data_IF_150898830769
#
_entry.id   IF_150898830769
#
_cell.length_a   1.000
_cell.length_b   1.000
_cell.length_c   1.000
_cell.angle_alpha   90.00
_cell.angle_beta   90.00
_cell.angle_gamma   90.00
#
_symmetry.space_group_name_H-M   'P 1'
#
loop_
_entity.id
_entity.type
_entity.pdbx_description
1 polymer ?
#
# COMPACT_ATOMS: atom_id res chain seq x y z
N UNK A 1 -5.54 17.91 -2.64
CA UNK A 1 -5.37 18.62 -3.48
C UNK A 1 -5.99 18.22 -5.32
N UNK A 2 -6.31 19.34 -5.48
CA UNK A 2 -7.60 18.93 -6.67
C UNK A 2 -6.46 19.24 -7.80
N UNK A 3 -7.06 18.27 -8.35
CA UNK A 3 -6.94 17.85 -9.85
C UNK A 3 -7.99 17.77 -10.61
N UNK A 4 -8.61 18.20 -11.52
CA UNK A 4 -9.46 18.06 -12.69
C UNK A 4 -8.55 17.80 -13.70
N UNK A 5 -8.80 16.17 -14.64
CA UNK A 5 -8.19 15.81 -15.67
C UNK A 5 -9.01 16.28 -16.87
N UNK A 6 -8.13 16.65 -18.07
CA UNK A 6 -8.59 16.46 -19.31
C UNK A 6 -7.62 15.06 -20.15
N UNK A 7 -8.46 14.40 -20.15
CA UNK A 7 -7.73 13.03 -20.42
C UNK A 7 -8.73 12.68 -21.48
N UNK A 8 -8.17 12.38 -23.04
CA UNK A 8 -9.16 12.13 -24.07
C UNK A 8 -9.27 10.35 -23.40
N UNK A 9 -10.57 10.20 -23.55
CA UNK A 9 -11.99 9.57 -23.31
C UNK A 9 -11.67 8.70 -24.92
N UNK A 10 -10.87 7.84 -25.13
CA UNK A 10 -11.26 7.23 -26.08
C UNK A 10 -12.27 5.93 -25.94
N UNK A 11 -13.68 6.21 -26.44
CA UNK A 11 -14.82 5.64 -25.95
C UNK A 11 -14.19 4.04 -26.89
N UNK A 12 -13.89 2.86 -26.56
CA UNK A 12 -14.17 1.86 -27.13
C UNK A 12 -15.68 0.94 -27.17
N UNK A 13 -16.40 1.96 -27.99
CA UNK A 13 -17.33 1.45 -28.54
C UNK A 13 -17.36 1.21 -30.07
N UNK A 14 -17.02 0.12 -30.91
CA UNK A 14 -17.15 -0.58 -31.73
C UNK A 14 -17.95 0.34 -32.99
N UNK A 15 -17.72 0.36 -33.89
CA UNK A 15 -18.05 1.31 -35.03
C UNK A 15 -18.48 3.12 -34.73
N UNK A 16 -17.02 3.65 -36.10
CA UNK A 16 -17.38 4.91 -36.28
C UNK A 16 -16.80 6.10 -35.48
N UNK A 17 -15.74 6.55 -35.94
CA UNK A 17 -15.25 7.87 -35.43
C UNK A 17 -14.25 8.31 -34.24
N UNK A 18 -13.35 8.68 -34.15
CA UNK A 18 -12.74 9.13 -33.50
C UNK A 18 -12.87 10.70 -33.36
N UNK A 19 -13.86 10.88 -32.45
CA UNK A 19 -14.34 11.99 -31.72
C UNK A 19 -13.59 12.49 -30.57
N UNK A 20 -12.65 13.30 -30.55
CA UNK A 20 -12.05 13.55 -29.29
C UNK A 20 -13.11 14.31 -28.75
N UNK A 21 -13.73 13.75 -27.46
CA UNK A 21 -14.78 13.96 -26.34
C UNK A 21 -13.81 15.97 -25.79
N UNK A 22 -13.70 16.66 -26.13
CA UNK A 22 -13.49 17.76 -25.34
C UNK A 22 -14.68 18.27 -24.87
N UNK A 23 -14.29 17.78 -22.98
CA UNK A 23 -15.66 18.44 -22.31
C UNK A 23 -15.07 19.73 -22.07
N UNK A 24 -16.54 20.76 -21.83
CA UNK A 24 -16.40 22.35 -22.09
C UNK A 24 -16.33 22.61 -21.08
N UNK A 25 -15.38 21.95 -19.81
CA UNK A 25 -14.88 22.12 -18.42
C UNK A 25 -13.49 23.12 -18.53
N UNK A 26 -13.48 24.24 -17.59
CA UNK A 26 -12.09 24.98 -17.33
C UNK A 26 -12.12 24.65 -15.99
N UNK A 27 -10.69 23.84 -16.10
CA UNK A 27 -9.47 23.00 -14.97
C UNK A 27 -8.81 24.13 -14.74
N UNK A 28 -8.95 24.09 -12.71
CA UNK A 28 -8.06 25.13 -12.18
C UNK A 28 -7.46 24.27 -11.44
N UNK A 29 -5.63 24.12 -11.22
CA UNK A 29 -4.92 23.85 -10.02
C UNK A 29 -4.84 24.98 -8.94
N UNK A 30 -4.83 24.07 -7.80
CA UNK A 30 -5.09 24.91 -6.52
C UNK A 30 -3.49 24.32 -5.76
N UNK A 31 -2.53 25.35 -5.91
CA UNK A 31 -1.43 25.25 -5.21
C UNK A 31 -1.22 25.31 -4.29
N UNK A 32 -0.33 24.66 -3.39
CA UNK A 32 0.05 24.38 -2.10
C UNK A 32 -1.41 23.75 -0.98
N UNK A 33 -2.60 23.13 -1.87
CA UNK A 33 -3.40 22.33 -1.21
C UNK A 33 -4.31 23.21 -0.68
N UNK A 34 -5.07 23.11 0.96
CA UNK A 34 -5.14 23.79 1.42
C UNK A 34 -5.52 25.45 1.62
N UNK A 35 -4.07 25.67 1.66
CA UNK A 35 -3.35 26.82 1.84
C UNK A 35 -3.62 27.85 1.08
N UNK A 36 -3.45 27.17 -0.30
CA UNK A 36 -3.46 28.32 -1.36
C UNK A 36 -5.27 28.32 -1.22
N UNK A 37 -6.12 27.31 -1.49
CA UNK A 37 -7.29 27.40 -1.55
C UNK A 37 -7.76 29.05 -0.66
N UNK A 38 -7.31 29.27 0.62
CA UNK A 38 -7.83 29.95 1.70
C UNK A 38 -6.77 30.93 1.04
N UNK A 39 -5.70 31.41 0.69
CA UNK A 39 -5.30 32.28 -0.02
C UNK A 39 -5.56 33.06 -1.02
N UNK A 40 -6.05 31.93 -2.11
CA UNK A 40 -7.14 32.57 -3.41
C UNK A 40 -5.79 33.28 -4.24
N UNK A 41 -6.37 34.34 -5.30
CA UNK A 41 -5.42 34.62 -6.18
C UNK A 41 -4.33 33.74 -6.98
N UNK A 42 -3.59 34.30 -7.10
CA UNK A 42 -1.96 33.31 -7.89
C UNK A 42 -1.73 31.93 -7.35
N UNK A 43 -2.39 31.45 -6.11
CA UNK A 43 -2.37 29.81 -6.14
C UNK A 43 -3.40 29.18 -6.97
N UNK A 44 -4.64 29.90 -7.69
CA UNK A 44 -5.64 29.25 -8.31
C UNK A 44 -5.47 29.71 -10.02
N UNK A 45 -4.98 28.86 -10.17
CA UNK A 45 -4.71 28.73 -11.63
C UNK A 45 -4.88 28.25 -12.90
N UNK A 46 -5.66 28.63 -14.11
CA UNK A 46 -6.15 27.14 -15.23
C UNK A 46 -5.19 26.76 -15.37
N UNK A 47 -5.20 25.97 -15.62
CA UNK A 47 -4.78 24.55 -16.09
C UNK A 47 -4.78 24.21 -17.72
N UNK A 48 -3.71 24.35 -18.25
CA UNK A 48 -3.49 23.95 -19.70
C UNK A 48 -3.10 22.68 -19.90
N UNK A 49 -3.49 22.01 -21.21
CA UNK A 49 -2.67 20.45 -21.91
C UNK A 49 -0.92 20.46 -21.80
N UNK A 50 -0.30 21.40 -21.78
CA UNK A 50 1.45 21.79 -21.90
C UNK A 50 1.13 21.51 -20.56
N UNK A 51 0.27 22.19 -19.68
CA UNK A 51 0.89 22.80 -18.26
C UNK A 51 1.07 21.44 -17.32
N UNK A 52 0.24 20.19 -17.79
CA UNK A 52 0.06 18.73 -17.01
C UNK A 52 1.45 17.60 -17.81
N UNK A 53 1.95 17.82 -18.89
CA UNK A 53 3.10 17.16 -19.52
C UNK A 53 3.83 17.00 -19.11
N UNK A 54 4.92 15.82 -18.91
CA UNK A 54 6.21 15.47 -18.21
C UNK A 54 5.96 15.23 -17.09
N UNK A 55 4.32 15.17 -16.16
CA UNK A 55 4.55 15.05 -14.77
C UNK A 55 4.55 13.48 -14.11
N UNK A 56 4.41 12.53 -15.13
CA UNK A 56 3.99 10.90 -14.97
C UNK A 56 4.93 10.47 -14.25
N UNK A 57 6.24 11.06 -14.32
CA UNK A 57 7.18 10.39 -14.06
C UNK A 57 8.04 11.26 -12.88
N UNK A 58 7.42 12.17 -12.45
CA UNK A 58 7.48 12.87 -11.14
C UNK A 58 7.38 12.93 -9.84
N UNK A 59 8.12 12.50 -8.89
CA UNK A 59 7.34 12.32 -7.47
C UNK A 59 7.08 13.37 -6.72
N UNK A 60 6.34 13.18 -6.20
CA UNK A 60 5.72 14.35 -5.00
C UNK A 60 4.34 14.76 -5.65
N UNK A 61 4.37 16.16 -5.69
CA UNK A 61 3.48 17.10 -5.86
C UNK A 61 4.42 18.59 -6.61
N UNK A 62 4.09 18.59 -7.85
CA UNK A 62 4.18 19.93 -9.02
C UNK A 62 3.29 20.87 -8.34
N UNK A 63 2.55 20.61 -8.15
CA UNK A 63 1.64 21.70 -7.29
C UNK A 63 1.56 22.58 -5.88
N UNK A 64 2.71 21.40 -5.17
CA UNK A 64 2.97 21.20 -3.70
C UNK A 64 1.88 20.96 -2.65
N UNK A 65 1.79 20.67 -1.87
CA UNK A 65 1.30 20.85 -0.52
C UNK A 65 1.49 21.30 1.11
N UNK A 66 0.56 21.93 1.11
CA UNK A 66 0.82 22.69 2.66
C UNK A 66 -0.15 22.15 3.69
N UNK A 67 -0.04 22.17 5.03
CA UNK A 67 -0.68 21.93 6.59
C UNK A 67 -1.20 23.04 6.38
N UNK A 68 -2.29 23.24 6.62
CA UNK A 68 -3.46 24.53 6.56
C UNK A 68 -3.89 24.52 7.87
N UNK A 69 -3.29 25.23 9.18
CA UNK A 69 -4.52 25.45 10.03
C UNK A 69 -5.63 26.65 9.84
N UNK A 70 -5.70 27.39 8.68
CA UNK A 70 -6.54 28.54 8.45
C UNK A 70 -7.87 27.53 8.52
N UNK A 71 -7.42 26.37 7.33
CA UNK A 71 -9.04 25.89 7.14
C UNK A 71 -9.34 24.55 8.37
N UNK A 72 -8.64 24.45 9.34
CA UNK A 72 -9.47 24.35 10.40
C UNK A 72 -10.38 25.26 10.91
N UNK A 73 -10.17 26.30 10.46
CA UNK A 73 -11.03 27.44 11.27
C UNK A 73 -12.48 27.73 10.51
N UNK A 74 -13.81 28.09 10.81
CA UNK A 74 -14.78 28.23 10.22
C UNK A 74 -14.46 29.58 9.01
N UNK A 75 -13.67 30.58 9.63
CA UNK A 75 -12.60 31.42 9.35
C UNK A 75 -12.28 31.04 7.87
N UNK A 76 -11.24 30.51 7.81
CA UNK A 76 -10.26 29.88 6.67
C UNK A 76 -11.48 29.16 5.75
N UNK A 77 -12.48 28.25 6.37
CA UNK A 77 -13.05 27.63 5.11
C UNK A 77 -13.97 29.25 4.18
N UNK A 78 -14.43 29.84 5.34
CA UNK A 78 -15.18 30.80 4.72
C UNK A 78 -14.40 31.77 3.60
N UNK A 79 -13.19 32.15 3.82
CA UNK A 79 -12.06 32.49 2.67
C UNK A 79 -12.26 31.80 1.57
N UNK A 80 -11.75 30.28 1.71
CA UNK A 80 -11.67 29.27 0.63
C UNK A 80 -12.88 29.32 -0.34
N UNK A 81 -14.08 29.84 0.64
CA UNK A 81 -15.59 29.49 -0.11
C UNK A 81 -15.70 30.68 -1.05
N UNK A 82 -15.04 31.88 -0.41
CA UNK A 82 -14.95 33.17 -0.98
C UNK A 82 -14.44 33.08 -2.70
N UNK A 83 -13.30 32.83 -2.23
CA UNK A 83 -12.51 32.18 -3.48
C UNK A 83 -12.74 31.77 -4.71
N UNK A 84 -13.66 30.16 -4.14
CA UNK A 84 -14.08 29.58 -5.19
C UNK A 84 -15.58 30.10 -5.97
N UNK A 85 -16.46 30.73 -5.08
CA UNK A 85 -17.15 31.25 -5.24
C UNK A 85 -16.79 32.15 -6.84
N UNK A 86 -16.16 33.33 -6.26
CA UNK A 86 -15.50 33.75 -7.08
C UNK A 86 -14.93 33.77 -8.38
N UNK A 87 -14.39 32.43 -8.45
CA UNK A 87 -13.82 31.91 -9.54
C UNK A 87 -14.86 31.18 -10.15
N UNK A 88 -16.26 30.54 -10.10
CA UNK A 88 -17.29 30.22 -10.53
C UNK A 88 -17.14 28.71 -10.19
N UNK A 89 -16.28 28.25 -9.26
CA UNK A 89 -15.92 26.84 -9.40
C UNK A 89 -16.64 26.14 -7.86
N UNK A 90 -17.66 25.24 -8.54
CA UNK A 90 -18.23 24.61 -7.56
C UNK A 90 -18.18 22.83 -7.54
N UNK A 91 -17.15 22.35 -8.29
CA UNK A 91 -16.70 20.98 -8.24
C UNK A 91 -15.26 21.27 -8.15
N UNK A 92 -14.69 20.37 -7.02
CA UNK A 92 -13.72 20.18 -6.08
C UNK A 92 -13.29 18.62 -5.79
N UNK A 93 -12.20 18.79 -6.93
CA UNK A 93 -11.41 17.02 -6.47
C UNK A 93 -10.49 17.59 -5.36
N UNK A 94 -10.12 16.23 -4.46
CA UNK A 94 -9.35 16.38 -3.31
C UNK A 94 -8.09 15.40 -3.50
N UNK A 95 -7.16 15.07 -3.63
CA UNK A 95 -6.31 14.11 -3.94
C UNK A 95 -5.22 14.48 -2.43
N UNK A 96 -5.51 13.14 -1.73
CA UNK A 96 -4.45 13.33 -0.62
C UNK A 96 -4.86 12.55 0.69
N UNK A 97 -4.65 12.34 2.16
CA UNK A 97 -4.75 11.33 2.98
C UNK A 97 -6.03 11.61 3.45
N UNK A 98 -6.29 10.48 4.43
CA UNK A 98 -7.39 10.70 5.96
C UNK A 98 -7.51 12.10 5.98
N UNK A 99 -6.53 12.80 6.88
CA UNK A 99 -7.13 14.13 7.26
C UNK A 99 -7.63 15.14 6.17
N UNK A 100 -6.74 14.79 4.98
CA UNK A 100 -7.65 15.85 3.66
C UNK A 100 -8.82 15.82 3.28
N UNK A 101 -9.49 14.53 3.18
CA UNK A 101 -10.60 14.44 3.18
C UNK A 101 -11.47 14.25 3.85
N UNK A 102 -11.26 14.10 5.18
CA UNK A 102 -11.93 14.69 6.42
C UNK A 102 -12.33 16.00 6.41
N UNK A 103 -11.45 17.20 6.21
CA UNK A 103 -11.84 18.57 5.84
C UNK A 103 -12.27 18.92 4.52
N UNK A 104 -12.27 17.86 3.20
CA UNK A 104 -13.24 18.12 1.92
C UNK A 104 -14.75 17.69 2.60
N UNK A 105 -14.86 16.94 3.12
CA UNK A 105 -16.37 16.54 4.02
C UNK A 105 -16.73 17.36 4.60
N UNK A 106 -16.17 17.96 5.31
CA UNK A 106 -16.90 19.27 6.12
C UNK A 106 -17.04 20.37 5.56
N UNK A 107 -16.18 20.64 4.37
CA UNK A 107 -16.17 21.50 3.75
C UNK A 107 -17.46 21.70 3.39
N UNK A 108 -18.02 20.56 2.88
CA UNK A 108 -19.13 20.64 1.81
C UNK A 108 -20.38 20.41 2.22
N UNK A 109 -20.56 19.86 4.35
CA UNK A 109 -20.88 20.11 4.89
C UNK A 109 -21.16 21.46 5.47
N UNK A 110 -20.33 22.29 5.40
CA UNK A 110 -20.89 23.67 6.17
C UNK A 110 -21.15 24.69 5.03
N UNK A 111 -20.76 24.17 3.53
CA UNK A 111 -21.04 24.70 2.58
C UNK A 111 -22.05 25.91 2.27
N UNK A 112 -23.15 25.42 2.76
CA UNK A 112 -24.36 26.25 2.86
C UNK A 112 -24.37 27.47 3.87
N UNK A 113 -23.85 27.42 4.76
CA UNK A 113 -23.86 28.30 6.39
C UNK A 113 -22.60 29.06 5.64
N UNK A 114 -21.49 28.61 5.16
CA UNK A 114 -20.36 29.64 4.70
C UNK A 114 -21.21 30.71 3.57
N UNK A 115 -21.73 30.10 2.71
CA UNK A 115 -22.49 31.34 1.53
C UNK A 115 -23.47 32.24 2.44
N UNK A 116 -24.17 31.87 3.50
CA UNK A 116 -25.41 32.37 3.94
C UNK A 116 -24.36 33.88 4.69
N UNK A 117 -23.09 33.67 5.41
CA UNK A 117 -22.47 34.39 5.90
C UNK A 117 -21.66 35.06 5.01
N UNK A 118 -21.50 34.71 4.27
CA UNK A 118 -20.37 35.42 2.72
C UNK A 118 -21.88 36.58 2.57
N UNK A 119 -22.76 36.24 2.16
CA UNK A 119 -24.11 37.04 1.58
C UNK A 119 -24.24 37.89 2.01
N UNK A 120 -24.02 37.42 3.89
CA UNK A 120 -24.74 38.31 4.91
C UNK A 120 -23.85 39.09 5.18
N UNK A 121 -22.10 38.93 4.85
CA UNK A 121 -20.73 40.03 4.81
C UNK A 121 -20.78 40.96 3.94
N UNK A 122 -21.61 41.21 3.35
CA UNK A 122 -21.53 41.39 1.57
C UNK A 122 -20.55 41.13 0.39
N UNK A 123 -19.50 39.94 1.23
CA UNK A 123 -18.53 39.49 0.05
C UNK A 123 -19.56 38.94 -1.23
N UNK A 124 -20.07 38.56 -1.49
CA UNK A 124 -20.87 37.80 -2.55
C UNK A 124 -22.38 38.26 -2.56
N UNK A 125 -22.72 38.56 -3.95
CA UNK A 125 -24.39 38.57 -4.23
C UNK A 125 -24.97 37.74 -4.11
N UNK A 126 -26.40 37.68 -3.83
CA UNK A 126 -27.72 36.53 -3.44
C UNK A 126 -27.02 35.51 -5.09
N UNK A 127 -27.05 36.36 -6.46
CA UNK A 127 -26.78 35.58 -7.30
C UNK A 127 -25.58 34.73 -7.45
N UNK A 128 -24.84 34.83 -7.08
CA UNK A 128 -23.47 34.05 -7.15
C UNK A 128 -23.43 33.20 -6.22
N UNK A 129 -24.21 33.23 -4.93
CA UNK A 129 -24.33 31.92 -4.05
C UNK A 129 -25.70 31.32 -4.66
N UNK A 130 -26.80 31.75 -5.38
CA UNK A 130 -27.27 30.80 -5.97
C UNK A 130 -26.61 29.98 -7.23
N UNK A 131 -26.01 30.28 -7.76
CA UNK A 131 -24.90 29.79 -8.92
C UNK A 131 -24.52 28.96 -8.04
N UNK A 132 -23.73 28.95 -6.91
CA UNK A 132 -22.38 28.02 -6.23
C UNK A 132 -23.38 27.56 -5.32
N UNK A 133 -24.54 27.26 -5.20
CA UNK A 133 -25.46 26.60 -4.01
C UNK A 133 -25.10 25.59 -4.17
N UNK A 134 -24.55 24.57 -4.62
CA UNK A 134 -23.60 23.06 -4.41
C UNK A 134 -22.51 23.09 -4.78
N UNK A 135 -21.81 22.16 -3.85
CA UNK A 135 -20.38 22.00 -4.05
C UNK A 135 -20.74 20.58 -4.22
N UNK A 136 -19.87 20.06 -5.25
CA UNK A 136 -19.30 18.59 -5.63
C UNK A 136 -18.39 18.42 -5.26
N UNK A 137 -17.70 17.24 -4.56
CA UNK A 137 -16.39 17.16 -3.87
C UNK A 137 -16.49 15.13 -4.38
N UNK A 138 -15.19 14.78 -4.98
CA UNK A 138 -14.68 13.61 -5.43
C UNK A 138 -13.47 13.65 -4.52
N UNK A 139 -13.45 12.77 -4.33
CA UNK A 139 -12.03 12.58 -3.36
C UNK A 139 -10.91 11.74 -3.79
N UNK A 140 -9.88 11.84 -4.27
CA UNK A 140 -8.51 10.66 -4.56
C UNK A 140 -7.80 10.34 -3.11
N UNK A 141 -7.39 8.51 -2.47
CA UNK A 141 -6.34 8.54 -1.95
C UNK A 141 -5.06 8.94 -2.04
N UNK A 142 -4.53 9.95 -1.98
CA UNK A 142 -2.75 9.88 -2.06
C UNK A 142 -2.08 9.91 -0.52
N UNK A 143 -1.60 8.47 -0.20
CA UNK A 143 -0.74 8.35 1.09
C UNK A 143 -0.11 7.10 0.76
N UNK A 144 0.93 7.11 1.33
CA UNK A 144 1.92 5.99 1.15
C UNK A 144 1.27 5.25 1.90
N UNK A 145 0.88 5.00 3.23
CA UNK A 145 0.94 4.67 4.57
C UNK A 145 -0.58 3.65 4.07
N UNK A 146 -1.60 3.72 3.38
CA UNK A 146 -2.61 2.79 3.16
C UNK A 146 -3.81 3.02 4.16
N UNK A 147 -3.78 4.30 4.97
CA UNK A 147 -4.18 3.98 5.90
C UNK A 147 -6.05 4.05 5.70
N UNK A 148 -6.60 4.82 4.81
CA UNK A 148 -8.04 5.06 3.90
C UNK A 148 -8.48 3.70 4.05
N UNK A 149 -9.07 3.44 4.91
CA UNK A 149 -10.40 2.70 4.58
C UNK A 149 -11.85 2.49 3.91
N UNK A 150 -11.81 1.51 2.47
CA UNK A 150 -12.65 0.80 2.04
C UNK A 150 -12.26 1.32 0.39
N UNK A 151 -10.15 1.43 0.59
CA UNK A 151 -9.41 1.25 -0.72
C UNK A 151 -8.74 0.15 -0.77
N UNK A 152 -8.38 -0.94 -1.77
CA UNK A 152 -7.45 -2.14 -1.60
C UNK A 152 -6.04 -1.24 -1.56
N UNK A 153 -5.77 -0.14 -2.53
CA UNK A 153 -4.88 0.53 -2.51
C UNK A 153 -4.60 2.05 -2.50
N UNK A 154 -3.83 2.87 -1.82
CA UNK A 154 -3.55 4.28 -1.70
C UNK A 154 -2.19 4.57 -2.84
N UNK A 155 -2.68 5.42 -3.51
CA UNK A 155 -1.70 6.20 -4.54
C UNK A 155 -0.50 6.45 -3.74
N UNK A 156 0.42 5.57 -4.26
CA UNK A 156 1.95 5.95 -3.67
C UNK A 156 2.40 4.97 -2.48
N UNK A 157 1.36 4.26 -2.39
CA UNK A 157 1.85 2.99 -1.59
C UNK A 157 3.20 2.07 -1.81
N UNK A 158 3.09 1.85 -3.63
CA UNK A 158 3.75 0.48 -3.88
C UNK A 158 5.18 1.34 -4.18
N UNK A 159 5.05 2.44 -4.76
CA UNK A 159 6.20 3.57 -4.12
C UNK A 159 6.90 3.57 -3.53
N UNK A 160 6.60 3.81 -2.59
CA UNK A 160 6.90 3.55 -1.24
C UNK A 160 7.78 2.29 -0.94
N UNK A 161 6.75 1.55 -1.07
CA UNK A 161 7.47 -0.05 -0.69
C UNK A 161 8.66 -0.65 -2.19
N UNK A 162 8.80 -0.06 -2.92
CA UNK A 162 9.77 -0.20 -3.83
C UNK A 162 11.46 0.58 -3.18
N UNK A 163 10.81 1.78 -2.48
CA UNK A 163 11.84 2.47 -1.74
C UNK A 163 12.68 1.72 -0.69
N UNK A 164 11.61 1.20 0.19
CA UNK A 164 12.13 0.55 1.41
C UNK A 164 12.77 -0.72 0.82
N UNK A 165 11.96 -1.33 0.05
CA UNK A 165 12.66 -2.54 -0.12
C UNK A 165 14.10 -2.47 -1.06
N UNK A 166 14.37 -1.26 -1.60
CA UNK A 166 15.57 -1.42 -2.44
C UNK A 166 16.83 -1.17 -1.12
N UNK A 167 16.18 -0.18 -0.04
CA UNK A 167 17.04 -0.35 1.39
C UNK A 167 17.42 -1.51 1.90
N UNK A 168 16.64 -2.33 1.87
CA UNK A 168 16.43 -3.17 2.89
C UNK A 168 16.94 -4.32 2.08
N UNK A 169 17.20 -4.34 0.85
CA UNK A 169 17.89 -5.24 -0.19
C UNK A 169 19.77 -4.76 -0.10
N UNK A 170 19.55 -3.80 -0.15
CA UNK A 170 21.24 -2.87 -0.11
C UNK A 170 21.55 -3.65 1.06
N UNK A 171 21.07 -3.12 2.12
CA UNK A 171 20.96 -3.52 3.58
C UNK A 171 21.81 -5.18 3.90
N UNK A 172 20.64 -5.88 3.11
CA UNK A 172 20.87 -7.30 3.61
C UNK A 172 22.51 -7.87 2.88
N UNK A 173 23.20 -7.44 1.93
CA UNK A 173 24.54 -7.87 2.18
C UNK A 173 25.79 -7.44 2.72
N UNK A 174 25.69 -6.29 3.49
CA UNK A 174 26.80 -6.12 4.79
C UNK A 174 26.39 -6.69 5.51
N UNK A 175 24.63 -7.33 6.13
CA UNK A 175 24.04 -8.06 7.00
C UNK A 175 24.42 -9.57 6.75
N UNK A 176 24.64 -10.28 5.95
CA UNK A 176 24.89 -11.28 5.64
C UNK A 176 26.64 -11.72 5.91
N UNK A 177 27.09 -10.89 5.27
CA UNK A 177 28.71 -10.84 5.33
C UNK A 177 29.51 -10.97 7.10
N UNK A 178 28.49 -9.54 8.07
CA UNK A 178 28.94 -9.72 9.16
C UNK A 178 27.91 -10.58 10.31
N UNK A 179 27.27 -11.45 10.06
CA UNK A 179 26.15 -12.02 10.88
C UNK A 179 25.45 -10.94 12.10
N UNK A 180 24.63 -10.08 11.11
CA UNK A 180 24.43 -8.81 11.74
C UNK A 180 22.38 -9.29 12.30
N UNK A 181 22.06 -8.18 13.12
CA UNK A 181 20.51 -8.28 12.86
C UNK A 181 20.28 -6.52 12.90
N UNK A 182 19.03 -6.54 12.02
CA UNK A 182 18.93 -5.27 11.37
C UNK A 182 17.69 -5.01 12.14
N UNK A 183 17.23 -3.53 12.69
CA UNK A 183 16.19 -2.86 12.76
C UNK A 183 15.99 -1.89 11.82
N UNK A 184 14.79 -2.19 11.75
CA UNK A 184 14.34 -0.82 10.23
C UNK A 184 12.96 0.02 10.33
N UNK A 185 13.12 0.93 10.77
CA UNK A 185 11.95 1.86 11.03
C UNK A 185 11.22 2.43 9.48
N UNK A 186 9.88 2.01 9.24
CA UNK A 186 9.27 2.28 8.64
C UNK A 186 7.87 3.18 8.84
N UNK A 187 7.54 3.98 7.73
CA UNK A 187 7.02 5.23 8.00
C UNK A 187 5.06 4.41 7.87
N UNK A 188 4.08 4.89 8.81
CA UNK A 188 2.61 4.42 8.36
C UNK A 188 1.91 5.34 9.47
N UNK A 189 2.52 5.83 10.52
CA UNK A 189 1.97 6.46 11.41
C UNK A 189 1.02 5.88 12.71
N UNK A 190 -0.14 5.62 12.13
CA UNK A 190 -0.93 4.86 12.88
C UNK A 190 -1.51 3.21 11.72
N UNK A 191 -0.73 3.27 10.97
CA UNK A 191 -1.30 2.28 10.11
C UNK A 191 0.02 1.14 9.94
N UNK A 192 0.20 -0.20 9.71
CA UNK A 192 1.08 -0.97 10.00
C UNK A 192 0.95 -1.47 8.61
N UNK A 193 0.47 -1.22 7.37
CA UNK A 193 0.14 -1.62 6.40
C UNK A 193 1.98 -1.77 5.41
N UNK A 194 2.73 -0.38 5.94
CA UNK A 194 3.98 -0.50 4.99
C UNK A 194 4.90 -1.43 5.61
N UNK A 195 4.94 -1.54 6.61
CA UNK A 195 5.47 -2.59 7.56
C UNK A 195 4.98 -4.18 7.29
N UNK A 196 4.12 -4.62 7.34
CA UNK A 196 3.13 -6.14 6.70
C UNK A 196 3.95 -6.16 5.97
N UNK A 197 3.57 -5.74 4.69
CA UNK A 197 3.84 -6.09 3.41
C UNK A 197 5.40 -5.93 3.33
N UNK A 198 6.22 -4.86 3.75
CA UNK A 198 7.52 -5.15 3.72
C UNK A 198 7.96 -6.30 4.53
N UNK A 199 7.48 -6.86 5.60
CA UNK A 199 7.78 -7.84 6.14
C UNK A 199 7.88 -9.13 5.51
N UNK A 200 6.74 -9.20 4.76
CA UNK A 200 6.53 -10.59 3.67
C UNK A 200 7.26 -10.58 2.45
N UNK A 201 7.38 -9.06 1.20
CA UNK A 201 8.36 -9.15 0.59
C UNK A 201 9.89 -9.22 0.57
N UNK A 202 10.26 -8.74 1.88
CA UNK A 202 12.09 -9.20 2.40
C UNK A 202 11.96 -10.44 3.41
N UNK A 203 10.41 -11.12 3.58
CA UNK A 203 10.90 -12.52 4.55
C UNK A 203 11.93 -11.98 5.97
N UNK A 204 10.94 -10.85 6.46
CA UNK A 204 11.48 -10.41 7.69
C UNK A 204 11.04 -11.81 8.91
N UNK A 205 12.15 -11.92 9.93
CA UNK A 205 12.12 -12.71 10.90
C UNK A 205 10.90 -11.67 12.11
N UNK A 206 10.42 -10.45 12.37
CA UNK A 206 9.41 -10.20 13.14
C UNK A 206 8.97 -8.88 12.26
N UNK A 207 8.04 -8.64 12.65
CA UNK A 207 7.19 -7.26 12.03
C UNK A 207 6.25 -6.61 13.60
N UNK A 208 6.70 -5.35 13.49
CA UNK A 208 5.70 -4.79 14.60
C UNK A 208 4.75 -4.22 14.01
N UNK A 209 3.22 -3.72 14.34
CA UNK A 209 2.72 -3.00 13.54
C UNK A 209 1.64 -2.58 14.61
N UNK A 210 0.80 -1.60 14.40
CA UNK A 210 0.15 -0.87 15.90
C UNK A 210 -1.40 -1.95 15.89
N UNK A 211 -1.82 -2.65 14.48
CA UNK A 211 -3.15 -3.55 14.41
C UNK A 211 -3.26 -4.82 15.62
N UNK A 212 -2.27 -4.87 15.66
CA UNK A 212 -1.71 -6.37 16.47
C UNK A 212 -0.30 -6.10 17.02
N UNK A 213 -0.33 -5.63 18.13
CA UNK A 213 0.42 -5.67 19.18
C UNK A 213 1.00 -6.68 19.72
N UNK A 214 2.58 -6.96 19.95
CA UNK A 214 2.76 -8.47 20.46
C UNK A 214 1.97 -8.39 21.84
N UNK A 215 1.92 -10.03 21.95
CA UNK A 215 1.40 -10.29 23.21
C UNK A 215 2.28 -10.36 24.40
N UNK A 216 1.68 -10.42 25.69
CA UNK A 216 3.13 -10.50 27.19
C UNK A 216 4.22 -11.38 26.33
N UNK A 217 5.32 -11.17 27.26
CA UNK A 217 6.58 -12.33 26.51
C UNK A 217 7.17 -12.06 25.49
N UNK A 218 6.39 -11.04 24.72
CA UNK A 218 7.39 -11.23 23.11
C UNK A 218 8.74 -10.90 22.89
N UNK A 219 9.74 -10.21 23.98
CA UNK A 219 10.64 -10.26 24.30
C UNK A 219 11.54 -11.74 24.11
N UNK A 220 10.68 -12.47 24.93
CA UNK A 220 11.67 -13.73 24.87
C UNK A 220 10.78 -14.56 23.90
N UNK A 221 9.46 -14.28 23.24
CA UNK A 221 9.66 -15.55 22.17
C UNK A 221 10.56 -14.74 21.00
N UNK A 222 11.08 -13.06 21.16
CA UNK A 222 11.51 -12.54 19.85
C UNK A 222 12.99 -13.05 19.84
N UNK A 223 13.55 -13.20 21.28
CA UNK A 223 15.40 -13.45 21.40
C UNK A 223 14.82 -15.27 20.99
N UNK A 224 13.71 -16.51 21.28
CA UNK A 224 13.64 -17.43 20.92
C UNK A 224 14.30 -17.77 19.24
N UNK A 225 12.92 -17.27 18.84
CA UNK A 225 12.81 -17.03 17.63
C UNK A 225 14.42 -16.66 16.44
N UNK A 226 14.77 -15.60 17.01
CA UNK A 226 16.17 -14.83 16.33
C UNK A 226 17.02 -16.26 16.50
N UNK A 227 17.29 -16.53 17.90
CA UNK A 227 18.67 -17.99 18.13
C UNK A 227 17.94 -19.37 16.94
N UNK A 228 16.76 -19.72 16.79
CA UNK A 228 16.28 -20.43 16.27
C UNK A 228 16.58 -20.23 15.03
N UNK A 229 16.17 -19.18 14.29
CA UNK A 229 16.68 -18.78 12.72
C UNK A 229 18.38 -18.77 12.78
N UNK A 230 19.22 -18.58 13.60
CA UNK A 230 20.64 -18.61 13.55
C UNK A 230 20.81 -20.03 13.59
N UNK A 231 20.37 -20.83 14.56
CA UNK A 231 21.26 -22.16 14.78
C UNK A 231 20.33 -23.00 13.61
N UNK A 232 19.29 -22.46 12.21
CA UNK A 232 18.96 -23.08 11.40
C UNK A 232 20.09 -22.57 10.20
N UNK A 233 20.92 -21.75 10.21
CA UNK A 233 21.86 -21.39 9.58
C UNK A 233 21.64 -20.01 8.70
N UNK A 234 20.90 -19.20 9.26
CA UNK A 234 20.67 -18.17 8.84
C UNK A 234 22.08 -17.32 9.31
N UNK A 235 21.91 -16.15 8.15
CA UNK A 235 23.18 -15.43 8.48
C UNK A 235 22.60 -14.08 9.08
N UNK A 236 21.72 -13.61 9.05
CA UNK A 236 21.32 -12.17 8.65
C UNK A 236 19.84 -12.24 9.81
N UNK A 237 19.17 -11.62 10.81
CA UNK A 237 18.08 -11.09 10.91
C UNK A 237 17.17 -9.70 10.74
N UNK A 238 16.18 -9.96 10.19
CA UNK A 238 15.70 -8.50 9.84
C UNK A 238 14.49 -8.11 10.94
N UNK A 239 14.30 -7.32 11.19
CA UNK A 239 12.75 -6.77 12.13
C UNK A 239 12.61 -5.46 11.54
N UNK A 240 11.53 -5.75 10.82
CA UNK A 240 10.80 -4.38 10.24
C UNK A 240 9.66 -3.96 11.73
N UNK A 241 9.87 -2.12 12.20
CA UNK A 241 9.05 -1.59 13.12
C UNK A 241 8.43 -0.51 12.38
N UNK A 242 6.64 -0.75 12.62
CA UNK A 242 6.29 0.57 12.22
C UNK A 242 6.63 1.69 13.30
N UNK A 243 6.36 3.26 12.63
CA UNK A 243 6.43 4.45 13.30
C UNK A 243 5.13 4.22 14.50
N UNK A 244 4.36 3.59 14.42
CA UNK A 244 3.30 3.27 15.44
C UNK A 244 3.16 2.18 16.38
N UNK A 245 4.22 1.36 15.91
CA UNK A 245 4.42 0.03 16.99
C UNK A 245 3.99 0.80 18.37
N UNK A 246 3.27 -0.80 19.03
CA UNK A 246 3.22 -0.22 20.26
C UNK A 246 2.48 -1.89 20.83
N UNK A 247 2.89 -1.78 22.67
CA UNK A 247 2.30 -3.09 22.71
C UNK A 247 0.78 -3.00 23.56
N UNK A 248 0.16 -3.73 23.87
CA UNK A 248 -1.09 -4.11 24.30
C UNK A 248 -2.11 -3.25 24.94
N UNK A 249 -0.62 -2.18 25.77
CA UNK A 249 -1.25 -1.47 26.95
C UNK A 249 -0.93 0.13 26.26
N UNK A 250 -0.67 0.16 24.71
CA UNK A 250 -0.64 1.46 23.76
C UNK A 250 0.68 1.98 24.56
N UNK A 251 1.83 1.69 24.96
CA UNK A 251 3.28 1.82 24.94
C UNK A 251 3.78 1.58 24.11
N UNK A 252 4.67 2.60 23.16
CA UNK A 252 5.25 2.90 21.91
C UNK A 252 6.71 1.39 22.13
N UNK A 253 6.89 0.92 21.37
CA UNK A 253 7.82 0.05 20.76
C UNK A 253 8.75 0.54 19.79
N UNK A 254 9.65 1.00 20.13
CA UNK A 254 10.97 1.77 19.68
C UNK A 254 12.19 0.75 18.99
N UNK A 255 12.49 1.08 17.85
CA UNK A 255 13.87 0.64 17.57
C UNK A 255 14.98 0.66 18.50
N UNK A 256 15.43 1.65 19.20
CA UNK A 256 16.13 1.18 20.10
C UNK A 256 16.34 0.67 21.40
N UNK A 257 14.83 0.20 22.03
CA UNK A 257 14.18 -0.98 22.75
C UNK A 257 14.39 -1.99 22.36
N UNK A 258 14.25 -2.49 20.94
CA UNK A 258 14.66 -3.85 20.20
C UNK A 258 15.79 -4.00 20.07
N UNK A 259 16.67 -3.06 20.00
CA UNK A 259 17.88 -3.38 19.43
C UNK A 259 18.55 -3.66 20.83
N UNK A 260 18.41 -2.53 22.58
CA UNK A 260 19.24 -3.18 23.66
C UNK A 260 18.56 -4.30 24.07
N UNK A 261 17.25 -4.54 23.70
CA UNK A 261 16.75 -6.09 24.02
C UNK A 261 17.58 -6.97 23.26
N UNK A 262 17.51 -7.21 21.95
CA UNK A 262 18.59 -7.91 21.28
C UNK A 262 20.00 -8.02 21.68
N UNK A 263 20.88 -7.12 21.46
CA UNK A 263 22.16 -7.22 22.11
C UNK A 263 22.45 -7.20 23.44
N UNK A 264 21.42 -7.15 24.45
CA UNK A 264 21.85 -7.79 25.67
C UNK A 264 21.66 -9.01 25.69
N UNK A 265 20.03 -9.49 25.75
CA UNK A 265 20.07 -11.07 25.96
C UNK A 265 20.32 -11.95 25.13
N UNK A 266 21.24 -11.60 23.27
CA UNK A 266 21.58 -12.48 22.30
C UNK A 266 23.02 -12.14 22.40
N UNK A 267 23.48 -11.22 22.65
CA UNK A 267 24.72 -10.33 22.10
C UNK A 267 25.16 -10.58 21.02
N UNK A 268 23.95 -10.35 19.99
CA UNK A 268 23.97 -9.92 18.65
C UNK A 268 24.63 -8.61 17.97
N UNK A 269 25.57 -8.19 17.33
CA UNK A 269 25.54 -6.83 16.54
C UNK A 269 24.33 -6.13 15.93
N UNK A 270 23.84 -5.33 16.27
CA UNK A 270 22.46 -5.34 16.38
C UNK A 270 22.63 -3.66 15.63
N UNK A 271 21.86 -3.20 14.35
CA UNK A 271 21.91 -1.82 13.77
C UNK A 271 20.54 -1.47 13.72
N UNK A 272 20.24 -0.76 13.65
CA UNK A 272 18.67 0.54 13.37
C UNK A 272 19.33 1.25 12.46
N UNK A 273 18.53 1.18 11.60
CA UNK A 273 17.74 2.41 10.16
C UNK A 273 16.22 2.71 10.15
N UNK A 274 16.58 4.34 10.42
CA UNK A 274 15.31 4.49 10.42
C UNK A 274 15.27 5.18 8.78
N UNK A 275 14.38 4.73 8.04
CA UNK A 275 14.47 5.21 6.49
C UNK A 275 13.64 6.72 6.36
N UNK A 276 13.06 6.86 6.75
CA UNK A 276 12.77 8.28 7.33
C UNK A 276 11.72 8.62 5.79
N UNK A 277 12.03 9.99 5.21
CA UNK A 277 11.32 10.40 3.90
C UNK A 277 11.82 9.74 2.71
N UNK A 278 13.09 9.05 2.51
CA UNK A 278 13.12 8.60 1.46
C UNK A 278 12.28 7.50 1.11
N UNK A 279 10.85 6.68 1.76
CA UNK A 279 9.79 6.00 1.61
C UNK A 279 8.82 7.33 0.80
N UNK A 280 9.04 8.75 0.85
CA UNK A 280 8.01 9.40 0.21
C UNK A 280 8.61 9.83 -1.25
N UNK A 281 9.74 9.59 -1.61
CA UNK A 281 10.42 10.26 -2.18
C UNK A 281 10.80 9.36 -3.57
N UNK A 282 12.09 9.83 -4.52
CA UNK A 282 11.84 8.85 -5.81
C UNK A 282 10.47 8.74 -7.04
N UNK A 283 10.83 8.58 -7.90
CA UNK A 283 9.86 8.28 -9.13
C UNK A 283 8.42 7.05 -9.03
N UNK A 284 7.37 7.53 -9.21
CA UNK A 284 6.09 6.73 -8.71
C UNK A 284 6.77 5.60 -9.78
N UNK A 285 6.19 3.69 -9.10
CA UNK A 285 6.11 2.88 -9.83
C UNK A 285 5.22 2.71 -10.93
N UNK A 286 5.00 1.84 -11.27
CA UNK A 286 4.41 1.90 -12.75
C UNK A 286 2.74 1.47 -11.98
N UNK A 287 2.83 0.79 -11.09
CA UNK A 287 1.35 0.72 -10.62
C UNK A 287 0.72 1.93 -9.92
N UNK A 288 1.39 2.66 -9.43
CA UNK A 288 0.84 3.93 -9.40
C UNK A 288 0.73 4.75 -10.20
N UNK A 289 1.77 4.69 -10.90
CA UNK A 289 1.41 5.51 -12.15
C UNK A 289 -0.34 5.18 -12.96
N UNK A 290 -0.44 3.89 -13.15
CA UNK A 290 -1.41 3.40 -13.77
C UNK A 290 -2.69 3.72 -12.61
N UNK A 291 -2.48 3.74 -11.58
CA UNK A 291 -3.84 3.55 -10.44
C UNK A 291 -4.28 5.11 -10.60
N UNK A 292 -3.38 6.03 -10.34
CA UNK A 292 -3.65 7.81 -10.39
C UNK A 292 -4.12 7.92 -11.69
N UNK A 293 -3.54 7.43 -12.75
CA UNK A 293 -4.18 8.17 -14.08
C UNK A 293 -6.47 7.32 -14.15
N UNK A 294 -5.88 5.90 -13.67
CA UNK A 294 -7.11 5.69 -13.72
C UNK A 294 -7.83 6.32 -13.08
N UNK A 295 -7.85 6.51 -11.51
CA UNK A 295 -8.68 7.10 -10.26
C UNK A 295 -8.72 9.04 -11.15
N UNK A 296 -8.10 9.42 -11.19
CA UNK A 296 -7.85 10.45 -12.13
C UNK A 296 -9.20 10.81 -12.90
N UNK A 297 -9.34 9.95 -14.19
CA UNK A 297 -10.24 9.74 -15.24
C UNK A 297 -11.31 9.53 -14.66
N UNK A 298 -11.80 8.68 -13.33
CA UNK A 298 -12.50 8.26 -12.87
C UNK A 298 -13.63 9.32 -11.69
N UNK A 299 -12.66 10.30 -11.56
CA UNK A 299 -12.78 11.38 -10.63
C UNK A 299 -13.80 12.45 -11.04
N UNK A 300 -13.21 12.68 -12.35
CA UNK A 300 -13.82 13.91 -13.56
C UNK A 300 -15.05 13.65 -13.77
N UNK A 301 -15.15 12.08 -14.26
CA UNK A 301 -16.35 11.16 -14.60
C UNK A 301 -17.78 11.37 -13.59
N UNK A 302 -16.75 11.19 -12.42
CA UNK A 302 -17.60 11.56 -10.64
C UNK A 302 -18.15 12.98 -10.59
N UNK A 303 -17.30 13.82 -10.62
CA UNK A 303 -18.07 15.30 -10.73
C UNK A 303 -19.13 15.60 -11.96
N UNK A 304 -18.10 15.14 -13.50
CA UNK A 304 -19.57 15.74 -13.95
C UNK A 304 -21.03 14.80 -14.06
N UNK A 305 -21.11 13.35 -13.35
CA UNK A 305 -22.46 12.96 -13.51
C UNK A 305 -23.14 13.56 -11.96
N UNK A 306 -22.05 14.23 -11.09
CA UNK A 306 -22.67 14.43 -9.99
C UNK A 306 -24.08 15.25 -9.91
N UNK A 307 -24.59 15.05 -9.08
CA UNK A 307 -25.99 15.87 -8.92
C UNK A 307 -25.89 16.74 -7.65
N UNK A 308 -26.79 17.48 -7.46
CA UNK A 308 -27.21 18.29 -6.31
C UNK A 308 -27.45 16.93 -5.02
N UNK A 309 -28.04 16.19 -5.51
CA UNK A 309 -28.24 14.87 -4.37
C UNK A 309 -27.15 14.23 -4.10
N UNK A 310 -26.11 13.81 -5.11
CA UNK A 310 -25.10 13.19 -4.99
C UNK A 310 -24.29 13.17 -3.93
N UNK A 311 -23.80 12.30 -3.25
CA UNK A 311 -23.30 12.45 -1.61
C UNK A 311 -21.68 12.84 -2.21
N UNK A 312 -20.65 13.44 -1.34
CA UNK A 312 -19.48 13.45 -1.55
C UNK A 312 -18.94 12.03 -1.85
N UNK A 313 -18.48 11.37 -2.71
CA UNK A 313 -17.52 10.48 -3.21
C UNK A 313 -15.57 10.22 -3.04
N UNK A 314 -15.22 9.34 -2.51
CA UNK A 314 -13.77 8.94 -2.80
C UNK A 314 -13.42 7.96 -3.86
N UNK A 315 -13.02 8.14 -4.88
CA UNK A 315 -12.35 7.31 -6.16
C UNK A 315 -11.73 6.41 -5.19
N UNK A 316 -12.08 5.02 -5.73
CA UNK A 316 -11.32 3.79 -4.87
C UNK A 316 -11.09 2.98 -5.82
N UNK A 317 -10.17 1.86 -5.10
CA UNK A 317 -9.70 0.77 -6.02
C UNK A 317 -10.08 -0.27 -5.28
N UNK A 318 -10.94 -1.02 -6.25
CA UNK A 318 -11.48 -2.51 -5.38
C UNK A 318 -11.39 -3.54 -6.38
N UNK A 319 -10.79 -4.38 -5.92
CA UNK A 319 -11.15 -5.59 -7.19
C UNK A 319 -9.88 -5.49 -8.60
N UNK A 320 -9.15 -4.52 -8.25
CA UNK A 320 -8.32 -3.86 -10.01
C UNK A 320 -9.15 -2.97 -10.55
N UNK A 321 -10.25 -2.66 -9.70
CA UNK A 321 -11.94 -1.97 -10.65
C UNK A 321 -12.14 -0.53 -9.93
N UNK A 322 -12.17 0.42 -10.83
CA UNK A 322 -12.46 1.90 -10.27
C UNK A 322 -13.96 1.96 -9.27
N UNK A 323 -13.83 1.96 -8.17
CA UNK A 323 -15.24 2.21 -7.72
C UNK A 323 -15.47 3.53 -6.90
N UNK A 324 -16.61 3.99 -6.36
CA UNK A 324 -16.98 5.44 -6.21
C UNK A 324 -18.08 4.81 -4.84
N UNK A 325 -17.18 5.15 -3.58
CA UNK A 325 -17.61 5.35 -2.33
C UNK A 325 -18.05 6.50 -1.92
N UNK A 326 -19.07 6.25 -1.02
CA UNK A 326 -19.40 7.64 0.32
C UNK A 326 -18.24 7.77 0.78
N UNK A 327 -17.90 9.31 1.12
CA UNK A 327 -16.75 9.99 1.57
C UNK A 327 -16.86 9.47 3.01
N UNK A 328 -18.42 10.19 3.67
CA UNK A 328 -18.30 10.27 4.48
C UNK A 328 -18.09 8.42 5.68
N UNK A 329 -18.54 7.48 4.92
CA UNK A 329 -18.35 6.10 5.49
C UNK A 329 -17.05 5.41 5.17
N UNK A 330 -16.51 5.65 4.64
CA UNK A 330 -14.95 5.61 4.73
C UNK A 330 -14.16 6.96 5.13
N UNK A 331 -14.31 7.44 5.44
CA UNK A 331 -13.65 8.58 6.72
C UNK A 331 -14.41 7.76 8.25
N UNK A 332 -15.73 7.55 8.59
CA UNK A 332 -16.25 6.71 9.67
C UNK A 332 -15.09 5.69 9.98
N UNK A 333 -15.32 4.46 8.77
CA UNK A 333 -14.15 2.98 8.63
C UNK A 333 -13.27 3.56 9.34
N UNK A 334 -12.86 4.80 8.66
CA UNK A 334 -10.84 5.01 9.37
C UNK A 334 -11.04 5.54 10.58
N UNK A 335 -11.88 5.62 11.48
CA UNK A 335 -11.85 6.25 12.70
C UNK A 335 -12.16 5.50 13.40
N UNK A 336 -13.15 4.23 13.21
CA UNK A 336 -13.51 2.96 13.96
C UNK A 336 -12.35 2.13 13.84
N UNK A 337 -11.26 2.40 12.92
CA UNK A 337 -10.14 1.20 13.31
C UNK A 337 -9.36 1.92 14.56
N UNK A 338 -9.20 3.40 14.91
CA UNK A 338 -8.83 3.70 15.88
C UNK A 338 -9.43 3.42 16.87
N UNK A 339 -10.29 3.73 16.94
CA UNK A 339 -11.37 3.49 18.19
C UNK A 339 -11.02 2.07 18.62
N UNK A 340 -11.19 0.93 17.73
CA UNK A 340 -10.59 -0.20 17.59
C UNK A 340 -9.57 -0.81 18.75
N UNK A 341 -8.57 0.08 17.94
CA UNK A 341 -7.30 -0.25 18.90
C UNK A 341 -6.92 0.54 19.98
N UNK A 342 -7.33 1.38 20.06
CA UNK A 342 -7.34 2.29 21.57
C UNK A 342 -8.31 1.19 22.56
N UNK A 343 -9.22 0.90 22.27
CA UNK A 343 -10.10 -0.24 22.85
C UNK A 343 -9.77 -1.79 23.63
N UNK A 344 -8.27 -2.33 22.23
CA UNK A 344 -7.87 -3.10 22.64
C UNK A 344 -8.55 -4.40 21.70
N UNK A 345 -8.83 -3.93 21.03
CA UNK A 345 -10.12 -4.71 20.03
C UNK A 345 -9.18 -4.71 18.80
N UNK A 346 -8.13 -5.99 18.96
CA UNK A 346 -7.00 -5.52 17.77
C UNK A 346 -7.73 -6.53 16.15
N UNK A 347 -8.17 -7.73 16.82
CA UNK A 347 -8.95 -8.57 15.39
C UNK A 347 -9.65 -7.95 14.81
N UNK A 348 -10.15 -6.83 15.12
CA UNK A 348 -11.62 -6.38 14.60
C UNK A 348 -10.68 -4.69 13.78
N UNK A 349 -9.85 -4.93 14.88
CA UNK A 349 -8.98 -3.40 13.63
C UNK A 349 -8.23 -3.95 12.47
N UNK A 350 -7.64 -5.26 12.30
CA UNK A 350 -7.27 -5.89 11.28
C UNK A 350 -8.47 -5.97 10.29
N UNK A 351 -9.85 -6.47 10.73
CA UNK A 351 -10.80 -6.98 9.70
C UNK A 351 -11.57 -5.46 9.13
N UNK A 352 -11.27 -4.53 9.85
CA UNK A 352 -11.66 -2.93 9.52
C UNK A 352 -10.62 -2.08 8.44
N UNK A 353 -9.18 -2.80 8.65
CA UNK A 353 -8.08 -2.42 7.46
C UNK A 353 -8.76 -3.05 5.77
N UNK A 354 -9.34 -4.10 5.65
CA UNK A 354 -9.99 -4.74 5.08
C UNK A 354 -9.17 -6.38 4.64
N UNK A 355 -10.16 -6.75 3.85
CA UNK A 355 -9.55 -8.30 3.30
C UNK A 355 -8.13 -8.50 2.97
N UNK A 356 -7.78 -7.76 2.49
CA UNK A 356 -5.98 -7.51 1.67
C UNK A 356 -4.98 -7.33 2.99
N UNK A 357 -5.05 -6.63 3.96
CA UNK A 357 -4.82 -6.39 4.82
C UNK A 357 -4.91 -7.56 5.78
N UNK A 358 -5.59 -8.12 6.00
CA UNK A 358 -5.85 -9.67 6.55
C UNK A 358 -5.37 -10.76 6.12
N UNK A 359 -5.34 -10.47 4.41
CA UNK A 359 -5.06 -11.72 4.18
C UNK A 359 -2.91 -11.89 4.36
N UNK A 360 -2.51 -10.52 4.12
CA UNK A 360 -1.47 -10.16 4.22
C UNK A 360 -0.63 -10.74 5.92
N UNK A 361 -2.00 -10.55 6.81
CA UNK A 361 -1.25 -10.49 8.00
C UNK A 361 -1.34 -12.32 8.41
N UNK A 362 -2.15 -13.17 7.70
CA UNK A 362 -2.09 -14.44 7.60
C UNK A 362 -1.30 -15.36 7.17
N UNK A 363 -0.75 -14.53 5.82
CA UNK A 363 0.13 -15.39 5.40
C UNK A 363 0.84 -14.77 6.10
N UNK A 364 1.57 -13.85 6.92
CA UNK A 364 3.08 -13.35 7.48
C UNK A 364 3.11 -14.63 8.40
N UNK A 365 1.95 -14.23 9.52
CA UNK A 365 2.00 -15.16 10.11
C UNK A 365 2.79 -16.34 10.35
N UNK A 366 2.00 -17.09 9.25
CA UNK A 366 2.16 -18.78 8.84
C UNK A 366 3.64 -18.96 8.25
N UNK A 367 4.14 -17.98 7.23
CA UNK A 367 5.53 -17.92 7.31
C UNK A 367 6.71 -17.73 7.92
N UNK A 368 6.27 -16.70 8.70
CA UNK A 368 7.19 -16.13 9.91
C UNK A 368 7.11 -17.30 11.43
N UNK A 369 5.79 -17.64 12.02
CA UNK A 369 6.03 -18.88 13.10
C UNK A 369 6.06 -20.07 12.51
N UNK A 370 7.28 -20.83 12.79
CA UNK A 370 7.65 -22.12 12.61
C UNK A 370 6.69 -23.08 13.62
N UNK A 371 5.15 -23.41 13.68
CA UNK A 371 4.82 -24.64 14.35
C UNK A 371 5.07 -25.65 13.71
N UNK A 372 6.16 -26.73 14.16
CA UNK A 372 6.20 -28.23 13.09
C UNK A 372 4.84 -28.96 13.59
N UNK A 373 4.20 -29.77 12.73
CA UNK A 373 2.65 -30.68 13.00
C UNK A 373 3.43 -31.88 13.90
N UNK A 374 2.70 -31.94 15.00
CA UNK A 374 2.92 -33.13 15.66
C UNK A 374 3.09 -34.98 14.94
N UNK A 375 1.96 -34.76 13.95
CA UNK A 375 1.69 -35.85 13.21
C UNK A 375 2.50 -35.42 11.51
N UNK A 376 3.51 -36.46 10.66
CA UNK A 376 3.87 -36.01 9.66
C UNK A 376 3.04 -36.69 8.82
N UNK A 377 2.43 -35.90 7.50
CA UNK A 377 1.68 -36.82 6.55
C UNK A 377 2.25 -37.80 5.81
N UNK A 378 1.63 -38.34 5.01
CA UNK A 378 2.44 -39.42 4.23
C UNK A 378 2.17 -39.22 2.79
N UNK A 379 1.82 -37.54 2.46
CA UNK A 379 1.83 -37.12 1.44
C UNK A 379 3.65 -36.14 0.72
N UNK A 380 3.82 -36.44 0.06
CA UNK A 380 5.00 -36.12 -0.96
C UNK A 380 4.32 -34.81 -2.22
N UNK A 381 4.99 -33.70 -1.85
CA UNK A 381 4.47 -32.41 -3.05
C UNK A 381 5.70 -32.48 -3.39
N UNK A 382 6.03 -32.50 -4.82
CA UNK A 382 6.89 -31.81 -5.65
C UNK A 382 6.37 -31.02 -6.71
N UNK A 383 7.49 -29.66 -6.45
CA UNK A 383 7.26 -28.51 -7.03
C UNK A 383 8.01 -28.14 -8.39
N UNK A 384 7.92 -28.55 -9.76
CA UNK A 384 8.71 -27.72 -10.71
C UNK A 384 8.59 -26.32 -11.17
N UNK A 385 9.02 -25.55 -11.67
CA UNK A 385 8.99 -24.30 -12.64
C UNK A 385 9.27 -24.77 -14.28
N UNK A 386 8.44 -23.82 -14.95
CA UNK A 386 7.75 -24.21 -16.25
C UNK A 386 7.64 -23.00 -16.82
N UNK A 387 8.56 -22.81 -18.08
CA UNK A 387 8.71 -21.29 -19.01
C UNK A 387 9.89 -21.12 -18.35
N UNK A 388 9.68 -19.58 -19.59
CA UNK A 388 11.01 -18.52 -19.15
C UNK A 388 11.36 -18.34 -17.83
N UNK A 389 12.13 -17.92 -17.24
CA UNK A 389 12.13 -17.55 -15.83
C UNK A 389 11.87 -15.91 -15.60
N UNK A 390 11.13 -16.22 -14.58
CA UNK A 390 10.26 -14.85 -14.11
C UNK A 390 10.40 -14.19 -12.89
N UNK A 391 10.45 -13.42 -12.62
CA UNK A 391 10.73 -12.54 -11.19
C UNK A 391 9.42 -13.06 -10.27
N UNK A 392 10.01 -13.68 -9.25
CA UNK A 392 8.79 -14.10 -8.25
C UNK A 392 8.56 -15.66 -8.24
N UNK A 393 8.91 -16.21 -8.98
CA UNK A 393 9.43 -17.96 -9.24
C UNK A 393 9.56 -18.36 -7.84
N UNK A 394 11.02 -17.89 -7.45
CA UNK A 394 11.90 -18.26 -6.13
C UNK A 394 10.86 -17.84 -4.75
N UNK A 395 10.35 -16.63 -4.72
CA UNK A 395 8.96 -16.45 -3.89
C UNK A 395 8.35 -17.72 -3.49
N UNK A 396 7.52 -18.00 -5.05
CA UNK A 396 6.14 -18.83 -4.96
C UNK A 396 7.07 -20.38 -4.43
N UNK A 397 8.51 -20.67 -4.98
CA UNK A 397 8.78 -22.09 -4.22
C UNK A 397 9.15 -21.65 -2.75
N UNK A 398 9.39 -20.93 -1.99
CA UNK A 398 9.27 -20.44 -1.21
C UNK A 398 8.55 -20.91 -0.18
N UNK A 399 7.23 -19.85 -0.28
CA UNK A 399 6.41 -19.98 0.18
C UNK A 399 5.42 -21.30 0.23
N UNK A 400 5.48 -22.02 -1.32
CA UNK A 400 4.95 -23.63 -0.79
C UNK A 400 5.93 -24.39 -0.11
N UNK A 401 6.89 -24.78 -0.60
CA UNK A 401 7.67 -25.68 0.52
C UNK A 401 7.37 -25.26 2.09
N UNK A 402 8.03 -23.78 2.51
CA UNK A 402 7.89 -23.69 4.06
C UNK A 402 5.99 -24.11 4.66
N UNK A 403 5.16 -23.99 3.60
CA UNK A 403 3.52 -23.92 3.97
C UNK A 403 3.71 -25.45 3.78
N UNK A 404 3.80 -26.35 3.08
CA UNK A 404 3.53 -27.82 2.80
C UNK A 404 4.46 -28.35 4.17
N UNK A 405 5.45 -28.15 4.87
CA UNK A 405 6.12 -28.81 5.49
C UNK A 405 5.62 -28.20 7.03
N UNK A 406 4.86 -26.90 7.11
CA UNK A 406 3.81 -26.63 8.39
C UNK A 406 2.65 -27.43 8.20
N UNK A 407 2.15 -28.27 7.42
CA UNK A 407 1.06 -29.34 6.94
C UNK A 407 1.88 -30.45 7.10
N UNK A 408 3.22 -30.29 7.34
CA UNK A 408 3.67 -32.25 7.89
C UNK A 408 3.95 -32.50 6.26
N UNK A 409 4.42 -32.30 5.27
CA UNK A 409 4.33 -32.95 4.00
C UNK A 409 5.88 -32.64 3.83
N UNK A 410 6.24 -34.10 2.69
CA UNK A 410 7.25 -34.46 2.22
C UNK A 410 7.67 -33.48 1.23
N UNK A 411 8.29 -31.98 1.23
CA UNK A 411 8.49 -31.14 0.07
C UNK A 411 9.20 -31.95 -1.01
N UNK A 412 9.20 -31.80 -1.78
CA UNK A 412 10.37 -32.42 -3.32
C UNK A 412 10.29 -31.00 -4.62
N UNK A 413 11.75 -30.85 -5.10
CA UNK A 413 12.38 -29.87 -5.78
C UNK A 413 12.65 -30.79 -7.02
N UNK A 414 11.90 -30.08 -7.61
CA UNK A 414 12.41 -31.03 -9.18
C UNK A 414 12.83 -30.03 -10.11
N UNK A 415 13.97 -30.27 -10.47
CA UNK A 415 15.24 -29.49 -11.53
C UNK A 415 14.33 -29.37 -12.47
N UNK A 416 14.85 -27.85 -13.76
CA UNK A 416 14.68 -28.02 -14.86
C UNK A 416 13.64 -28.21 -15.89
N UNK A 417 12.08 -28.49 -14.76
CA UNK A 417 10.91 -28.56 -15.68
C UNK A 417 11.10 -29.82 -15.51
N UNK A 418 10.28 -30.26 -16.96
CA UNK A 418 9.77 -31.57 -16.97
C UNK A 418 10.75 -32.66 -17.91
N UNK A 419 11.89 -31.78 -18.28
CA UNK A 419 13.19 -32.02 -18.50
C UNK A 419 14.07 -33.22 -17.65
N UNK A 420 14.07 -32.24 -16.16
CA UNK A 420 14.50 -32.69 -15.23
C UNK A 420 13.82 -34.06 -14.23
N UNK A 421 12.30 -33.51 -14.65
CA UNK A 421 11.12 -34.54 -14.05
C UNK A 421 11.54 -35.69 -14.61
N UNK A 422 12.06 -36.22 -16.08
CA UNK A 422 12.11 -36.84 -16.98
C UNK A 422 13.30 -37.72 -16.91
N UNK A 423 14.29 -37.06 -16.24
CA UNK A 423 15.56 -37.12 -16.07
C UNK A 423 15.84 -38.03 -14.63
N UNK A 424 14.94 -37.85 -13.39
CA UNK A 424 14.67 -38.02 -12.14
C UNK A 424 15.26 -37.13 -11.69
N UNK A 425 15.39 -35.67 -11.93
CA UNK A 425 16.49 -34.99 -10.80
C UNK A 425 15.68 -34.20 -9.53
N UNK A 426 15.26 -34.87 -8.62
CA UNK A 426 14.69 -34.64 -7.89
C UNK A 426 14.95 -34.80 -6.59
N UNK A 427 15.64 -33.74 -5.56
CA UNK A 427 15.62 -33.95 -4.11
C UNK A 427 14.36 -33.23 -3.05
N UNK A 428 14.60 -33.64 -1.61
CA UNK A 428 13.85 -33.34 -1.01
C UNK A 428 14.33 -32.07 -0.52
N UNK A 429 13.24 -30.90 -0.73
CA UNK A 429 13.65 -29.32 -0.20
C UNK A 429 12.91 -29.14 1.09
N UNK A 430 13.67 -28.10 2.13
CA UNK A 430 13.75 -28.18 3.68
C UNK A 430 13.56 -26.39 3.74
N UNK A 431 13.28 -26.49 5.19
CA UNK A 431 12.75 -24.95 5.30
C UNK A 431 13.97 -24.14 5.30
N UNK A 432 15.49 -24.38 5.47
CA UNK A 432 16.59 -23.85 5.06
C UNK A 432 16.76 -23.57 3.74
N UNK A 433 16.55 -25.22 2.69
CA UNK A 433 17.14 -24.70 1.48
C UNK A 433 16.03 -23.78 0.64
N UNK A 434 15.14 -23.17 1.43
CA UNK A 434 14.54 -21.78 0.70
C UNK A 434 14.66 -20.69 1.20
N UNK A 435 15.87 -20.49 2.23
CA UNK A 435 15.84 -19.22 3.21
C UNK A 435 16.56 -18.14 2.33
N UNK A 436 16.11 -17.15 2.36
CA UNK A 436 16.46 -15.65 1.63
C UNK A 436 16.30 -15.77 -0.07
N UNK A 437 15.49 -16.58 -0.58
CA UNK A 437 14.80 -16.68 -1.92
C UNK A 437 13.72 -15.65 -1.94
N UNK A 438 12.95 -15.34 -1.51
CA UNK A 438 11.78 -13.95 -1.32
C UNK A 438 12.30 -12.81 -2.47
N UNK A 439 13.65 -12.29 -2.72
CA UNK A 439 13.29 -11.19 -3.26
C UNK A 439 14.66 -11.90 -3.97
N UNK A 440 14.76 -12.84 -4.92
CA UNK A 440 15.84 -13.38 -5.71
C UNK A 440 14.58 -13.63 -7.02
N UNK A 441 15.87 -12.70 -8.18
CA UNK A 441 14.60 -12.87 -9.57
C UNK A 441 15.24 -14.46 -10.60
N UNK A 442 15.27 -14.96 -11.14
CA UNK A 442 14.66 -16.03 -12.40
C UNK A 442 14.50 -17.00 -11.45
N UNK A 443 14.90 -18.67 -11.74
CA UNK A 443 14.40 -20.01 -10.99
C UNK A 443 15.69 -20.89 -10.57
N UNK A 444 16.21 -20.84 -8.98
CA UNK A 444 16.68 -21.47 -8.53
C UNK A 444 16.54 -23.02 -8.66
N UNK A 445 15.46 -23.50 -9.15
CA UNK A 445 14.92 -24.96 -9.82
C UNK A 445 15.27 -25.11 -10.85
N UNK A 446 15.86 -24.14 -11.95
CA UNK A 446 15.45 -24.12 -13.06
C UNK A 446 13.87 -23.94 -13.71
N UNK A 447 13.87 -23.77 -14.87
CA UNK A 447 12.94 -23.80 -15.66
C UNK A 447 13.13 -24.02 -17.21
N UNK A 448 12.57 -24.54 -18.12
CA UNK A 448 12.79 -24.99 -19.43
C UNK A 448 10.99 -24.55 -20.15
N UNK A 449 10.74 -24.42 -21.17
CA UNK A 449 9.08 -24.18 -21.99
C UNK A 449 9.28 -25.57 -22.40
N UNK A 450 9.55 -27.17 -22.05
CA UNK A 450 9.58 -28.21 -22.51
C UNK A 450 7.89 -28.43 -21.51
N UNK A 451 7.66 -29.30 -22.72
CA UNK A 451 6.03 -29.76 -22.45
C UNK A 451 6.39 -31.25 -21.77
N UNK A 452 5.23 -31.65 -20.80
CA UNK A 452 5.55 -32.55 -20.83
C UNK A 452 4.83 -33.96 -21.42
N UNK A 453 4.14 -33.62 -22.55
CA UNK A 453 3.87 -34.52 -24.10
C UNK A 453 4.88 -35.14 -24.62
N UNK A 454 6.03 -33.94 -24.11
CA UNK A 454 7.50 -34.48 -25.29
C UNK A 454 8.04 -35.53 -24.53
N UNK A 455 7.63 -35.83 -23.38
CA UNK A 455 8.93 -36.53 -22.01
C UNK A 455 8.06 -37.58 -21.48
N UNK A 456 6.33 -37.67 -21.92
CA UNK A 456 5.73 -38.52 -21.03
C UNK A 456 6.04 -40.09 -20.83
N UNK A 457 6.68 -40.39 -21.87
CA UNK A 457 7.22 -41.64 -22.07
C UNK A 457 7.95 -41.71 -20.44
N UNK A 458 9.25 -41.30 -20.33
CA UNK A 458 9.99 -41.44 -19.21
C UNK A 458 10.23 -40.73 -18.02
N UNK A 459 8.95 -39.66 -17.67
CA UNK A 459 8.31 -39.59 -16.54
C UNK A 459 7.35 -40.74 -16.29
N UNK A 460 6.50 -41.19 -16.92
CA UNK A 460 6.13 -42.51 -16.10
C UNK A 460 6.62 -43.61 -16.11
N UNK A 461 7.88 -43.82 -17.20
CA UNK A 461 8.72 -45.34 -16.53
C UNK A 461 9.63 -45.44 -15.60
N UNK A 462 10.06 -43.79 -15.38
CA UNK A 462 10.93 -43.51 -13.88
C UNK A 462 10.20 -43.70 -12.84
N UNK A 463 8.93 -42.74 -12.58
CA UNK A 463 7.74 -42.75 -11.00
C UNK A 463 6.72 -43.07 -11.24
N UNK A 464 6.37 -43.95 -12.24
CA UNK A 464 5.45 -45.16 -12.59
C UNK A 464 5.36 -46.56 -12.27
N UNK A 465 6.53 -46.94 -11.35
CA UNK A 465 6.62 -48.26 -11.22
C UNK A 465 6.34 -48.15 -9.74
N UNK A 466 4.80 -48.80 -9.46
CA UNK A 466 4.22 -48.97 -8.48
C UNK A 466 4.68 -50.51 -8.32
#
# INVERSE_FOLDING_TARGET
MAFIYDLPVIGLDGADVEREVHLPCIISSVFAGYQGLVDGGDHIRPATWESVSMMLQLGGTVIGSARCQDFRTKEGRTKAALNLVKLGITNLCVVGGDGSLTGANQFRTEWRDLLADLVKAGKITSAEAKNSAHLNIVGMVGSIDNDFCGTDMTIGTDSALHRIIEIVDAITTTAQSHQRTFILEVMGRHCGYLALVTALACGADWVFIPEMPPEENWEEHLCRRLTEQRGRGSRLNIIIVAEGAMDRHGKPITCEQVKQLVSKKLGFDTRTTILGHVQRGGTPSAFDRILASRMGVEAVMALLEATPETPACVVSLSGNMAVRLPLMECVQVTKDVTTAMAEGKFDEAIKLRGKSFENNWNTYRMLAHVHLPETKSNINIALLNVGAPCAGMNAVVRSAVRIGILQGHQMLAVHDGFDGLAQGMIEPIGWSGVAGWTGKGGSFLGTKRSLPQEVMEEISLKHCKV
#
